data_IF_046233955015
#
_entry.id   IF_046233955015
#
_cell.length_a   1.000
_cell.length_b   1.000
_cell.length_c   1.000
_cell.angle_alpha   90.00
_cell.angle_beta   90.00
_cell.angle_gamma   90.00
#
_symmetry.space_group_name_H-M   'P 1'
#
loop_
_entity.id
_entity.type
_entity.pdbx_description
1 polymer ?
#
# COMPACT_ATOMS: atom_id res chain seq x y z
N UNK A 1 -19.99 16.48 1.84
CA UNK A 1 -18.85 16.01 1.14
C UNK A 1 -18.71 15.41 -0.12
N UNK A 2 -18.02 15.59 -0.95
CA UNK A 2 -18.11 14.90 -2.53
C UNK A 2 -17.52 13.70 -2.75
N UNK A 3 -18.67 12.60 -3.22
CA UNK A 3 -18.07 11.53 -3.20
C UNK A 3 -17.05 11.24 -4.08
N UNK A 4 -15.69 10.83 -3.99
CA UNK A 4 -14.80 10.54 -5.28
C UNK A 4 -15.24 9.17 -5.91
N UNK A 5 -15.41 8.94 -7.17
CA UNK A 5 -15.33 7.62 -7.46
C UNK A 5 -13.90 7.15 -8.29
N UNK A 6 -13.75 5.87 -8.37
CA UNK A 6 -12.21 5.26 -8.57
C UNK A 6 -12.93 4.61 -10.22
N UNK A 7 -12.20 5.37 -11.36
CA UNK A 7 -12.75 4.46 -13.17
C UNK A 7 -11.48 3.21 -13.20
N UNK A 8 -11.46 1.99 -12.85
CA UNK A 8 -10.43 1.51 -13.16
C UNK A 8 -10.38 0.33 -14.40
N UNK A 9 -9.84 0.29 -15.09
CA UNK A 9 -9.46 -0.56 -16.15
C UNK A 9 -9.63 -1.52 -15.53
N UNK A 10 -9.81 -2.48 -16.99
CA UNK A 10 -9.91 -4.18 -16.92
C UNK A 10 -8.68 -4.79 -15.92
N UNK A 11 -7.35 -4.76 -16.26
CA UNK A 11 -6.10 -5.28 -16.11
C UNK A 11 -5.67 -4.09 -14.88
N UNK A 12 -6.43 -2.92 -14.14
CA UNK A 12 -5.68 -2.35 -12.98
C UNK A 12 -7.02 -3.33 -11.93
N UNK A 13 -8.10 -3.83 -12.32
CA UNK A 13 -9.09 -4.27 -11.60
C UNK A 13 -8.07 -5.47 -11.50
N UNK A 14 -8.44 -6.57 -12.19
CA UNK A 14 -7.71 -7.54 -11.95
C UNK A 14 -6.47 -7.77 -11.24
N UNK A 15 -5.19 -6.39 -11.54
CA UNK A 15 -4.05 -6.81 -10.50
C UNK A 15 -4.34 -6.25 -9.03
N UNK A 16 -5.28 -5.54 -8.57
CA UNK A 16 -5.79 -5.38 -7.19
C UNK A 16 -6.65 -6.24 -7.33
N UNK A 17 -7.65 -7.25 -7.87
CA UNK A 17 -8.37 -8.43 -7.15
C UNK A 17 -6.86 -9.68 -6.93
N UNK A 18 -6.16 -9.71 -7.69
CA UNK A 18 -4.95 -10.93 -7.52
C UNK A 18 -4.16 -10.16 -6.03
N UNK A 19 -3.58 -8.66 -5.71
CA UNK A 19 -3.25 -8.65 -4.66
C UNK A 19 -3.96 -8.60 -3.30
N UNK A 20 -5.81 -8.59 -3.35
CA UNK A 20 -5.96 -8.12 -2.79
C UNK A 20 -6.66 -10.01 -2.30
N UNK A 21 -6.39 -10.91 -2.87
CA UNK A 21 -6.45 -12.28 -3.08
C UNK A 21 -5.41 -13.22 -2.71
N UNK A 22 -4.11 -12.57 -2.89
CA UNK A 22 -2.66 -13.88 -2.96
C UNK A 22 -1.78 -12.38 -2.30
N UNK A 23 -1.80 -11.20 -2.12
CA UNK A 23 -0.71 -10.89 -1.43
C UNK A 23 -0.65 -11.33 -0.46
N UNK A 24 0.69 -11.73 0.17
CA UNK A 24 1.45 -12.13 1.54
C UNK A 24 1.28 -10.68 2.91
N UNK A 25 1.57 -9.46 2.22
CA UNK A 25 1.31 -8.68 3.17
C UNK A 25 0.40 -7.82 3.62
N UNK A 26 -0.42 -7.80 4.90
CA UNK A 26 -2.00 -7.39 4.86
C UNK A 26 -2.73 -6.17 4.81
N UNK A 27 -1.79 -5.36 5.09
CA UNK A 27 -2.25 -4.16 4.18
C UNK A 27 -1.68 -3.55 2.77
N UNK A 28 -1.25 -4.80 1.78
CA UNK A 28 -1.24 -4.12 0.72
C UNK A 28 -3.03 -5.05 0.28
N UNK A 29 -3.74 -5.82 0.73
CA UNK A 29 -4.94 -6.59 0.69
C UNK A 29 -5.79 -5.63 0.93
N UNK A 30 -5.44 -5.28 2.53
CA UNK A 30 -6.45 -4.02 2.99
C UNK A 30 -6.96 -2.65 2.01
N UNK A 31 -5.34 -2.52 1.39
CA UNK A 31 -5.30 -1.09 0.13
C UNK A 31 -6.09 -1.81 -1.29
N UNK A 32 -5.80 -2.58 -1.34
CA UNK A 32 -6.52 -3.17 -2.68
C UNK A 32 -8.12 -3.50 -2.55
N UNK A 33 -8.65 -3.76 -1.00
CA UNK A 33 -9.98 -4.01 -0.99
C UNK A 33 -10.68 -2.95 -0.81
N UNK A 34 -10.13 -1.53 -0.46
CA UNK A 34 -10.76 -0.28 -0.39
C UNK A 34 -10.65 0.50 -2.01
N UNK A 35 -10.03 0.23 -2.16
CA UNK A 35 -10.02 0.46 -3.47
C UNK A 35 -11.18 0.23 -4.89
N UNK A 36 -11.11 -1.70 -4.76
CA UNK A 36 -12.39 -2.12 -5.64
C UNK A 36 -13.62 -1.83 -4.69
N UNK A 37 -13.66 -1.44 -3.86
CA UNK A 37 -15.06 -0.76 -3.28
C UNK A 37 -15.22 0.42 -3.57
N UNK A 38 -14.67 1.54 -3.72
CA UNK A 38 -14.52 3.01 -3.96
C UNK A 38 -14.92 2.89 -5.22
N UNK A 39 -14.05 1.97 -6.47
CA UNK A 39 -14.81 1.77 -7.71
C UNK A 39 -15.80 1.07 -7.85
N UNK A 40 -16.61 0.29 -7.22
CA UNK A 40 -17.68 -0.29 -6.94
C UNK A 40 -18.84 1.02 -6.78
N UNK A 41 -18.43 2.06 -6.02
CA UNK A 41 -19.34 3.04 -5.58
C UNK A 41 -19.45 3.47 -4.49
N UNK A 42 -19.07 2.70 -3.76
CA UNK A 42 -19.12 2.91 -2.02
C UNK A 42 -18.16 4.24 -1.72
N UNK A 43 -18.69 5.63 -1.03
CA UNK A 43 -17.80 6.57 -0.68
C UNK A 43 -16.34 5.91 0.03
N UNK A 44 -15.72 6.86 -0.17
CA UNK A 44 -14.51 6.83 0.73
C UNK A 44 -15.10 7.10 2.43
N UNK A 45 -15.89 7.30 2.53
CA UNK A 45 -16.08 7.72 4.29
C UNK A 45 -16.64 5.96 5.10
N UNK A 46 -17.61 5.57 4.10
CA UNK A 46 -18.53 4.42 4.42
C UNK A 46 -17.15 3.49 4.18
N UNK A 47 -16.34 3.21 3.46
CA UNK A 47 -14.97 2.01 3.54
C UNK A 47 -14.40 2.16 4.28
N UNK A 48 -13.91 3.70 4.96
CA UNK A 48 -13.28 3.62 5.89
C UNK A 48 -13.40 3.23 7.45
N UNK A 49 -15.10 2.91 7.49
CA UNK A 49 -15.77 3.02 8.94
C UNK A 49 -16.25 1.53 9.16
N UNK A 50 -16.77 0.96 7.58
CA UNK A 50 -17.39 -0.81 8.35
C UNK A 50 -16.93 -0.70 6.78
N UNK A 51 -16.24 -0.53 5.63
CA UNK A 51 -15.94 -1.16 4.35
C UNK A 51 -14.79 -2.16 4.46
N UNK A 52 -14.20 -2.23 5.54
CA UNK A 52 -12.81 -2.67 5.64
C UNK A 52 -12.98 -3.72 7.45
N UNK A 53 -11.61 -4.80 7.16
CA UNK A 53 -11.57 -5.26 8.53
C UNK A 53 -11.49 -4.75 9.73
N UNK A 54 -10.95 -3.64 9.82
CA UNK A 54 -10.75 -2.96 10.54
C UNK A 54 -10.77 -1.03 10.49
N UNK A 55 -11.81 -0.35 11.03
CA UNK A 55 -12.04 0.79 10.92
C UNK A 55 -10.46 1.25 10.70
N UNK A 56 -10.76 2.80 9.40
CA UNK A 56 -9.60 3.56 9.44
C UNK A 56 -9.89 5.05 9.79
N UNK A 57 -9.07 5.65 9.59
CA UNK A 57 -9.19 7.19 9.15
C UNK A 57 -9.85 7.48 7.73
N UNK A 58 -10.65 8.30 7.38
CA UNK A 58 -11.17 8.71 5.89
C UNK A 58 -10.07 9.27 5.22
N UNK A 59 -9.08 10.05 5.86
CA UNK A 59 -7.76 10.43 4.96
C UNK A 59 -7.33 9.51 4.84
N UNK A 60 -7.05 8.45 5.62
CA UNK A 60 -6.14 7.64 5.12
C UNK A 60 -6.56 6.70 3.36
N UNK A 61 -7.55 6.46 3.47
CA UNK A 61 -8.64 5.77 2.09
C UNK A 61 -8.56 7.22 1.12
N UNK A 62 -8.58 8.15 1.51
CA UNK A 62 -8.15 9.10 0.24
C UNK A 62 -6.74 9.79 -0.01
N UNK A 63 -5.73 9.08 0.92
CA UNK A 63 -4.53 8.96 0.87
C UNK A 63 -4.05 7.90 -0.29
N UNK A 64 -4.69 6.61 -0.10
CA UNK A 64 -4.40 5.68 -1.13
C UNK A 64 -5.21 5.96 -1.82
N UNK A 65 -6.24 6.51 -2.08
CA UNK A 65 -7.24 6.95 -3.54
C UNK A 65 -5.81 7.82 -4.30
N UNK A 66 -5.31 8.85 -3.89
CA UNK A 66 -4.46 9.99 -4.26
C UNK A 66 -3.67 9.22 -4.96
N UNK A 67 -2.46 7.94 -4.19
CA UNK A 67 -1.56 7.54 -4.77
C UNK A 67 -1.49 6.25 -5.65
N UNK A 68 -2.51 5.79 -5.68
CA UNK A 68 -3.10 4.96 -6.77
C UNK A 68 -3.34 5.53 -7.87
N UNK A 69 -4.27 6.91 -8.27
CA UNK A 69 -4.76 7.79 -9.23
C UNK A 69 -3.35 7.94 -10.04
N UNK A 70 -2.54 8.45 -9.33
CA UNK A 70 -0.99 9.18 -9.54
C UNK A 70 -0.21 7.85 -10.16
N UNK A 71 0.02 6.95 -9.64
CA UNK A 71 0.48 5.97 -10.20
C UNK A 71 -0.06 4.25 -11.11
N UNK A 72 -1.26 4.81 -10.96
CA UNK A 72 -2.02 3.10 -11.28
C UNK A 72 -1.38 2.03 -11.34
N UNK A 73 -1.14 1.84 -9.98
CA UNK A 73 -0.67 0.62 -9.37
C UNK A 73 0.11 0.51 -7.59
N UNK A 74 -0.79 -0.10 -7.30
CA UNK A 74 -0.52 -0.45 -5.98
C UNK A 74 1.13 -0.62 -5.05
N UNK A 75 1.45 0.30 -5.08
CA UNK A 75 3.38 0.35 -4.56
C UNK A 75 3.16 0.14 -2.87
N UNK A 76 4.34 -1.38 -2.66
CA UNK A 76 4.13 -1.69 -1.30
C UNK A 76 5.18 -0.50 -1.22
N UNK A 77 4.88 -0.22 0.21
CA UNK A 77 6.00 0.24 0.73
C UNK A 77 7.66 0.15 0.96
N UNK A 78 8.64 0.93 0.84
CA UNK A 78 9.89 0.29 0.27
C UNK A 78 9.96 -0.38 1.89
N UNK A 79 11.23 -1.21 1.82
CA UNK A 79 11.35 -1.85 3.37
C UNK A 79 12.23 -0.62 3.55
N UNK A 80 11.84 -0.33 4.83
CA UNK A 80 13.03 0.56 5.67
C UNK A 80 14.30 -0.33 5.69
N UNK A 81 14.88 0.72 5.20
CA UNK A 81 16.69 -0.12 5.02
C UNK A 81 17.12 0.40 6.50
N UNK A 82 17.03 -0.24 7.38
CA UNK A 82 17.40 -0.25 9.09
C UNK A 82 18.80 0.45 8.77
N UNK A 83 18.96 1.86 9.58
CA UNK A 83 19.90 2.58 9.67
C UNK A 83 20.80 2.38 10.38
N UNK A 84 21.38 1.22 10.51
CA UNK A 84 22.69 0.25 10.61
C UNK A 84 23.25 -0.51 9.47
N UNK A 85 23.98 0.44 8.65
CA UNK A 85 25.07 -0.51 7.94
C UNK A 85 25.82 -1.35 8.85
N UNK A 86 26.24 -3.10 8.96
CA UNK A 86 27.40 -3.09 9.61
C UNK A 86 28.58 -2.58 9.54
N UNK A 87 28.95 -2.33 11.20
CA UNK A 87 30.57 -1.67 11.28
C UNK A 87 31.44 -2.89 10.30
N UNK A 88 31.81 -2.00 9.35
CA UNK A 88 33.07 -2.42 8.75
C UNK A 88 34.14 -2.71 9.82
N UNK A 89 34.59 -3.64 10.72
CA UNK A 89 36.03 -3.09 11.29
C UNK A 89 36.86 -3.49 9.89
N UNK A 90 37.83 -2.43 9.95
CA UNK A 90 39.31 -2.76 9.08
C UNK A 90 39.90 -3.86 9.52
N UNK A 91 40.54 -4.40 8.77
CA UNK A 91 41.19 -5.68 9.60
C UNK A 91 42.80 -4.80 9.75
N UNK A 92 43.02 -5.13 10.66
CA UNK A 92 44.27 -4.26 10.95
C UNK A 92 45.79 -5.00 10.12
N UNK A 93 46.47 -4.88 9.71
CA UNK A 93 47.98 -5.30 9.06
C UNK A 93 47.96 -6.11 10.37
N UNK A 94 48.78 -7.07 10.01
CA UNK A 94 49.56 -8.36 10.77
C UNK A 94 51.07 -7.42 10.38
N UNK A 95 51.95 -6.97 11.45
CA UNK A 95 53.31 -6.16 11.16
C UNK A 95 53.78 -7.91 11.58
N UNK A 96 54.27 -8.42 11.14
CA UNK A 96 55.33 -9.17 10.95
C UNK A 96 56.47 -8.63 10.74
N UNK A 97 57.76 -8.30 11.43
CA UNK A 97 59.04 -7.79 11.57
C UNK A 97 59.72 -7.93 12.77
#
# INVERSE_FOLDING_TARGET
MRQRTLDLAVSERAALEHIRDHDRRPYLRERAAALLKIADGLAALQVARSGLLKPRHPETILLWLNDFEQHRQLRPRPACRGAFPPRTTPASPRTDA
#
